data_IF_560865607387
#
_entry.id   IF_560865607387
#
_cell.length_a   1.000
_cell.length_b   1.000
_cell.length_c   1.000
_cell.angle_alpha   90.00
_cell.angle_beta   90.00
_cell.angle_gamma   90.00
#
_symmetry.space_group_name_H-M   'P 1'
#
loop_
_entity.id
_entity.type
_entity.pdbx_description
1 polymer ?
#
# COMPACT_ATOMS: atom_id res chain seq x y z
N UNK A 1 0.94 -9.69 16.22
CA UNK A 1 0.11 -10.52 15.66
C UNK A 1 0.66 -10.23 14.45
N UNK A 2 1.52 -11.48 13.47
CA UNK A 2 0.99 -11.26 11.74
C UNK A 2 -0.51 -11.42 11.51
N UNK A 3 -0.55 -10.47 10.27
CA UNK A 3 -1.61 -9.83 9.47
C UNK A 3 -1.43 -10.09 8.33
N UNK A 4 -2.20 -10.21 7.15
CA UNK A 4 -2.33 -10.03 5.82
C UNK A 4 -2.25 -8.63 5.33
N UNK A 5 -1.41 -8.22 4.79
CA UNK A 5 -1.12 -6.82 3.51
C UNK A 5 -1.42 -7.01 2.50
N UNK A 6 -2.11 -6.29 1.93
CA UNK A 6 -1.95 -6.26 0.49
C UNK A 6 -2.30 -4.89 -0.20
N UNK A 7 -0.93 -4.91 -0.91
CA UNK A 7 -0.80 -4.11 -1.66
C UNK A 7 -0.71 -3.67 -3.11
N UNK A 8 -1.39 -3.05 -3.92
CA UNK A 8 -2.13 -3.06 -4.83
C UNK A 8 -0.80 -2.10 -6.11
N UNK A 9 -0.06 -2.57 -6.75
CA UNK A 9 0.65 -2.60 -7.75
C UNK A 9 2.24 -3.01 -7.35
N UNK A 10 2.73 -3.95 -7.98
CA UNK A 10 4.00 -4.62 -7.49
C UNK A 10 5.16 -3.26 -8.25
N UNK A 11 5.31 -2.16 -8.63
CA UNK A 11 6.14 -1.28 -8.99
C UNK A 11 7.20 -1.00 -8.12
N UNK A 12 7.97 -0.03 -8.09
CA UNK A 12 9.15 0.13 -6.94
C UNK A 12 8.90 0.87 -6.33
N UNK A 13 7.93 0.90 -5.67
CA UNK A 13 6.60 1.63 -4.53
C UNK A 13 6.48 -0.28 -3.88
N UNK A 14 5.57 -0.47 -4.43
CA UNK A 14 4.96 -2.03 -3.51
C UNK A 14 5.84 -3.04 -3.53
N UNK A 15 7.29 -3.47 -4.51
CA UNK A 15 7.88 -4.58 -4.11
C UNK A 15 8.69 -4.52 -2.71
N UNK A 16 9.26 -3.33 -2.55
CA UNK A 16 10.25 -2.77 -1.57
C UNK A 16 9.04 -2.80 -0.30
N UNK A 17 7.99 -2.23 -0.25
CA UNK A 17 7.33 -2.18 0.79
C UNK A 17 6.57 -3.77 1.11
N UNK A 18 6.11 -4.57 0.45
CA UNK A 18 6.40 -5.94 0.47
C UNK A 18 7.22 -6.80 0.71
N UNK A 19 8.35 -6.52 0.72
CA UNK A 19 9.90 -6.98 1.39
C UNK A 19 9.80 -6.50 2.32
N UNK A 20 10.09 -5.34 2.87
CA UNK A 20 10.20 -4.93 4.26
C UNK A 20 8.95 -5.81 5.35
N UNK A 21 7.63 -5.12 4.67
CA UNK A 21 6.67 -5.86 5.68
C UNK A 21 6.48 -7.61 5.98
N UNK A 22 7.18 -8.21 4.83
CA UNK A 22 7.06 -9.78 5.00
C UNK A 22 8.70 -10.11 5.69
N UNK A 23 9.54 -9.49 5.69
CA UNK A 23 10.54 -9.72 6.88
C UNK A 23 10.53 -9.19 8.48
N UNK A 24 9.56 -8.17 8.23
CA UNK A 24 8.56 -8.17 9.52
C UNK A 24 7.69 -9.12 10.03
N UNK A 25 7.44 -10.10 9.31
CA UNK A 25 6.50 -10.94 9.46
C UNK A 25 4.97 -11.36 9.15
N UNK A 26 4.88 -10.17 8.48
CA UNK A 26 3.58 -10.20 7.86
C UNK A 26 3.16 -11.14 6.74
N UNK A 27 2.03 -11.25 6.43
CA UNK A 27 1.81 -12.22 5.05
C UNK A 27 1.21 -11.09 4.18
N UNK A 28 1.91 -11.09 2.68
CA UNK A 28 1.71 -9.83 1.72
C UNK A 28 1.13 -10.51 0.57
N UNK A 29 -0.12 -9.66 0.45
CA UNK A 29 -0.60 -10.05 -0.81
C UNK A 29 0.05 -8.99 -1.67
N UNK A 30 0.62 -9.44 -3.22
CA UNK A 30 0.72 -8.13 -3.82
C UNK A 30 -0.12 -8.71 -5.00
N UNK A 31 -1.00 -7.46 -5.27
CA UNK A 31 -2.12 -7.13 -6.79
C UNK A 31 -1.47 -6.56 -7.93
N UNK A 32 -1.27 -7.13 -8.87
CA UNK A 32 -0.46 -7.14 -10.62
C UNK A 32 -1.38 -7.38 -11.31
N UNK A 33 -1.76 -6.58 -12.01
CA UNK A 33 -2.90 -6.98 -13.70
C UNK A 33 -1.75 -7.47 -14.61
N UNK A 34 -0.61 -7.50 -14.67
CA UNK A 34 0.48 -7.81 -15.71
C UNK A 34 0.87 -9.76 -14.86
N UNK A 35 -0.16 -10.35 -15.97
CA UNK A 35 0.51 -11.76 -15.42
C UNK A 35 1.82 -12.07 -15.52
N UNK A 36 2.50 -11.99 -16.12
CA UNK A 36 3.55 -12.25 -16.56
C UNK A 36 4.68 -11.87 -15.13
N UNK A 37 4.73 -10.66 -14.65
CA UNK A 37 4.62 -10.15 -13.33
C UNK A 37 4.44 -10.96 -12.05
N UNK A 38 2.78 -11.47 -11.91
CA UNK A 38 2.63 -12.30 -11.18
C UNK A 38 3.24 -13.21 -11.13
N UNK A 39 3.95 -14.06 -12.30
CA UNK A 39 4.10 -15.45 -12.39
C UNK A 39 5.87 -15.27 -11.51
N UNK A 40 6.61 -14.04 -12.22
CA UNK A 40 7.47 -13.99 -11.64
C UNK A 40 7.59 -13.56 -10.32
N UNK A 41 6.98 -12.70 -9.44
CA UNK A 41 6.71 -12.65 -7.93
C UNK A 41 6.08 -13.98 -7.19
N UNK A 42 5.61 -14.61 -8.00
CA UNK A 42 5.16 -16.30 -7.36
C UNK A 42 6.46 -16.80 -7.64
N UNK A 43 7.29 -16.80 -8.16
CA UNK A 43 8.89 -17.47 -8.03
C UNK A 43 9.56 -16.87 -7.33
N UNK A 44 9.34 -15.58 -6.65
CA UNK A 44 10.70 -15.41 -6.01
C UNK A 44 11.57 -14.60 -7.09
N UNK A 45 10.82 -14.08 -8.52
CA UNK A 45 11.83 -13.24 -9.16
C UNK A 45 11.55 -11.95 -8.71
N UNK A 46 12.83 -11.17 -8.55
CA UNK A 46 12.53 -9.81 -8.90
C UNK A 46 12.78 -9.17 -9.81
N UNK A 47 12.02 -7.72 -10.66
CA UNK A 47 12.47 -6.80 -11.18
C UNK A 47 12.30 -5.72 -11.41
N UNK A 48 12.62 -5.54 -9.83
CA UNK A 48 12.66 -4.47 -9.19
C UNK A 48 14.22 -4.40 -8.37
N UNK A 49 15.04 -3.13 -9.27
CA UNK A 49 16.71 -3.17 -8.47
C UNK A 49 16.80 -3.19 -7.16
N UNK A 50 16.15 -2.40 -6.36
CA UNK A 50 16.36 -2.13 -5.43
C UNK A 50 15.91 -3.47 -4.59
N UNK A 51 14.91 -4.90 -4.71
CA UNK A 51 14.82 -5.62 -4.25
C UNK A 51 15.61 -6.81 -4.48
N UNK A 52 16.60 -7.81 -4.26
CA UNK A 52 16.96 -8.84 -4.65
C UNK A 52 15.97 -10.37 -4.96
N UNK A 53 16.15 -11.27 -5.74
CA UNK A 53 15.45 -12.14 -6.25
C UNK A 53 15.80 -13.10 -4.87
N UNK A 54 16.84 -12.84 -3.99
CA UNK A 54 16.96 -13.81 -2.96
C UNK A 54 15.68 -13.72 -2.11
N UNK A 55 15.77 -12.59 -1.79
CA UNK A 55 14.89 -12.14 -0.39
C UNK A 55 13.51 -12.28 -0.79
N UNK A 56 13.31 -11.83 -2.21
CA UNK A 56 11.69 -12.24 -2.42
C UNK A 56 11.27 -14.10 -2.42
N UNK A 57 12.39 -14.61 -3.15
CA UNK A 57 12.22 -16.12 -2.66
C UNK A 57 12.05 -16.60 -1.50
N UNK A 58 12.76 -15.95 -0.37
CA UNK A 58 12.46 -16.58 1.00
C UNK A 58 11.57 -15.98 1.58
N UNK A 59 10.63 -14.77 1.01
CA UNK A 59 9.61 -14.76 1.50
C UNK A 59 8.20 -15.82 0.72
N UNK A 60 8.33 -16.42 -0.70
CA UNK A 60 7.57 -16.79 -0.80
C UNK A 60 7.90 -18.62 -0.38
N UNK A 61 8.92 -19.01 -0.06
CA UNK A 61 9.22 -20.38 0.24
C UNK A 61 8.46 -20.07 1.82
N UNK A 62 8.73 -19.34 2.53
CA UNK A 62 8.03 -19.28 4.00
C UNK A 62 6.41 -18.62 3.83
N UNK A 63 5.73 -18.93 2.67
CA UNK A 63 4.40 -19.28 2.61
C UNK A 63 3.86 -17.42 2.74
N UNK A 64 4.71 -16.70 3.10
CA UNK A 64 4.51 -15.10 3.23
C UNK A 64 3.92 -13.79 2.17
N UNK A 65 4.55 -14.64 0.78
CA UNK A 65 4.05 -13.40 -0.20
C UNK A 65 3.32 -14.35 -1.30
N UNK A 66 2.56 -13.56 -1.70
CA UNK A 66 1.88 -14.35 -2.97
C UNK A 66 1.47 -12.93 -3.54
N UNK A 67 1.10 -13.64 -4.86
CA UNK A 67 0.74 -12.11 -5.74
C UNK A 67 -0.25 -12.83 -6.76
N UNK A 68 -1.23 -12.26 -6.95
CA UNK A 68 -2.47 -12.15 -7.67
C UNK A 68 -2.42 -11.10 -8.42
N UNK A 69 -3.70 -11.62 -10.07
CA UNK A 69 -4.76 -10.39 -10.12
C UNK A 69 -6.22 -10.62 -9.78
N UNK A 70 -6.41 -11.41 -8.58
CA UNK A 70 -7.48 -11.21 -7.98
C UNK A 70 -7.83 -10.68 -7.31
N UNK A 71 -8.74 -9.47 -7.21
CA UNK A 71 -9.10 -8.52 -6.38
C UNK A 71 -10.10 -9.46 -4.90
N UNK A 72 -10.94 -10.24 -5.05
CA UNK A 72 -11.37 -11.05 -4.44
C UNK A 72 -10.80 -11.16 -3.18
N UNK A 73 -9.47 -11.22 -3.02
CA UNK A 73 -8.69 -12.08 -1.69
C UNK A 73 -8.06 -10.79 -1.10
N UNK A 74 -8.55 -9.58 -1.19
CA UNK A 74 -8.59 -8.58 -0.43
C UNK A 74 -9.57 -8.30 0.51
N UNK A 75 -10.52 -9.26 0.71
CA UNK A 75 -11.47 -9.03 1.50
C UNK A 75 -10.85 -10.36 2.81
N UNK A 76 -9.94 -10.76 2.70
CA UNK A 76 -8.86 -11.08 4.15
C UNK A 76 -7.85 -10.54 4.83
N UNK A 77 -7.59 -9.08 3.78
CA UNK A 77 -6.48 -8.30 3.88
C UNK A 77 -7.24 -7.76 5.40
N UNK A 78 -6.29 -7.16 6.38
CA UNK A 78 -5.94 -6.45 7.34
C UNK A 78 -6.20 -5.50 7.06
N UNK A 79 -4.65 -4.68 6.14
CA UNK A 79 -4.53 -3.69 5.50
C UNK A 79 -4.54 -3.45 4.18
N UNK A 80 -4.86 -2.45 3.69
CA UNK A 80 -4.48 -2.39 1.38
C UNK A 80 -4.37 -1.02 1.51
N UNK A 81 -2.70 -1.42 1.05
CA UNK A 81 -1.81 -0.26 0.41
C UNK A 81 -1.81 -0.08 -1.07
N UNK A 82 -2.20 1.07 -1.51
CA UNK A 82 -2.11 1.56 -2.53
C UNK A 82 -1.30 2.56 -3.39
N UNK A 83 -0.40 1.42 -4.06
CA UNK A 83 1.19 2.01 -4.35
C UNK A 83 1.04 2.06 -6.10
N UNK A 84 0.24 2.43 -6.67
CA UNK A 84 -0.01 2.66 -8.14
C UNK A 84 0.40 3.66 -9.00
N UNK A 85 1.15 3.59 -9.91
CA UNK A 85 1.50 4.98 -10.72
C UNK A 85 0.46 5.55 -10.97
N UNK A 86 0.57 7.23 -11.17
CA UNK A 86 0.39 8.65 -11.02
C UNK A 86 1.49 9.46 -11.99
N UNK A 87 0.95 8.92 -13.20
CA UNK A 87 1.91 9.38 -14.58
C UNK A 87 1.25 10.84 -14.71
N UNK A 88 2.02 11.90 -15.13
CA UNK A 88 1.50 12.80 -15.53
C UNK A 88 1.02 13.25 -16.87
N UNK A 89 -0.44 14.08 -16.61
CA UNK A 89 -0.98 14.58 -17.66
C UNK A 89 -0.50 14.93 -18.60
N UNK A 90 -0.48 15.26 -20.24
CA UNK A 90 -0.10 16.69 -20.64
C UNK A 90 -0.41 17.97 -19.80
N UNK A 91 -1.48 17.93 -19.31
CA UNK A 91 -1.69 19.16 -18.56
C UNK A 91 -0.19 19.46 -17.58
N UNK A 92 0.20 18.31 -17.29
CA UNK A 92 1.71 18.45 -15.70
C UNK A 92 0.20 18.33 -14.44
N UNK A 93 -0.51 17.57 -14.49
CA UNK A 93 -1.66 17.25 -13.52
C UNK A 93 -1.13 15.75 -13.51
N UNK A 94 -1.19 15.23 -11.91
CA UNK A 94 -1.55 13.85 -11.54
C UNK A 94 -2.58 13.03 -12.11
N UNK A 95 -2.25 12.01 -13.08
CA UNK A 95 -3.47 11.79 -13.50
C UNK A 95 -3.93 10.12 -12.46
N UNK A 96 -4.88 10.59 -12.08
CA UNK A 96 -5.40 9.44 -10.86
C UNK A 96 -5.97 8.27 -11.06
N UNK A 97 -6.65 8.55 -12.96
CA UNK A 97 -7.53 6.72 -12.95
C UNK A 97 -7.17 5.97 -12.85
N UNK A 98 -5.66 5.70 -12.45
CA UNK A 98 -5.35 4.11 -12.01
C UNK A 98 -6.03 4.04 -10.63
N UNK A 99 -5.78 4.62 -10.09
CA UNK A 99 -5.89 4.95 -8.50
C UNK A 99 -7.09 4.91 -8.11
N UNK A 100 -7.94 5.47 -8.84
CA UNK A 100 -9.52 5.37 -8.69
C UNK A 100 -10.14 4.69 -9.17
N UNK A 101 -10.15 3.86 -10.33
CA UNK A 101 -10.48 2.69 -10.67
C UNK A 101 -10.26 1.35 -9.38
N UNK A 102 -8.80 1.48 -9.57
CA UNK A 102 -8.51 0.44 -8.27
C UNK A 102 -9.31 0.71 -7.10
N UNK A 103 -9.72 1.85 -6.40
CA UNK A 103 -9.90 2.35 -5.33
C UNK A 103 -11.59 1.91 -5.49
N UNK A 104 -12.45 1.91 -6.60
CA UNK A 104 -13.59 1.12 -6.92
C UNK A 104 -13.62 -0.42 -6.76
N UNK A 105 -12.40 -1.13 -6.84
CA UNK A 105 -11.84 -2.39 -6.90
C UNK A 105 -12.30 -2.99 -5.38
N UNK A 106 -11.69 -1.82 -4.37
CA UNK A 106 -11.30 -2.15 -2.98
C UNK A 106 -12.80 -1.94 -2.36
N UNK A 107 -13.37 -0.79 -2.72
CA UNK A 107 -14.97 -0.32 -2.33
C UNK A 107 -16.19 -1.66 -2.57
N UNK A 108 -15.53 -2.44 -3.53
CA UNK A 108 -16.32 -3.76 -3.42
C UNK A 108 -16.28 -4.91 -2.51
N UNK A 109 -15.25 -4.41 -1.98
CA UNK A 109 -14.63 -5.87 -1.91
C UNK A 109 -14.07 -5.37 -0.11
N UNK A 110 -14.31 -4.40 0.24
CA UNK A 110 -14.06 -3.41 1.67
C UNK A 110 -14.90 -4.70 2.93
N UNK A 111 -14.30 -4.30 3.96
CA UNK A 111 -14.70 -5.41 5.15
C UNK A 111 -14.42 -4.41 6.24
N UNK A 112 -15.03 -4.33 7.16
CA UNK A 112 -15.46 -3.77 8.61
C UNK A 112 -13.59 -4.17 9.55
N UNK A 113 -13.39 -2.70 9.72
CA UNK A 113 -11.92 -2.98 10.44
C UNK A 113 -10.75 -2.67 9.62
N UNK A 114 -11.09 -2.90 8.47
CA UNK A 114 -9.92 -2.99 7.37
C UNK A 114 -8.76 -1.39 7.48
N UNK A 115 -8.12 -1.17 6.77
CA UNK A 115 -6.87 -0.06 7.13
C UNK A 115 -6.80 -0.01 5.49
N UNK A 116 -7.09 1.12 4.72
CA UNK A 116 -6.95 1.60 3.60
C UNK A 116 -5.73 2.64 3.11
N UNK A 117 -4.58 2.73 2.78
CA UNK A 117 -3.84 3.27 2.85
C UNK A 117 -3.48 4.22 1.09
N UNK A 118 -3.35 5.14 0.96
CA UNK A 118 -2.90 5.67 -0.45
C UNK A 118 -1.23 5.90 -0.12
N UNK A 119 -0.87 5.34 -0.82
CA UNK A 119 0.81 5.59 -1.11
C UNK A 119 1.08 6.42 -2.30
N UNK A 120 0.41 6.25 -3.46
CA UNK A 120 0.77 7.31 -4.22
C UNK A 120 1.14 8.45 -4.09
N UNK A 121 1.78 9.00 -5.03
CA UNK A 121 2.38 10.60 -5.41
C UNK A 121 0.96 11.03 -5.77
N UNK A 122 0.30 12.23 -5.08
CA UNK A 122 -0.98 12.94 -5.14
C UNK A 122 -0.74 13.83 -4.66
N UNK A 123 -1.76 14.88 -5.16
CA UNK A 123 -2.06 16.26 -4.64
C UNK A 123 -2.92 16.75 -3.10
N UNK A 124 -2.49 17.33 -2.44
CA UNK A 124 -3.58 17.57 -1.18
C UNK A 124 -5.19 17.82 -1.44
N UNK A 125 -6.01 16.53 -0.61
CA UNK A 125 -7.05 16.50 -0.39
C UNK A 125 -7.47 15.16 -1.14
N UNK A 126 -6.63 14.63 -2.39
CA UNK A 126 -7.08 13.50 -2.72
C UNK A 126 -7.50 12.66 -1.86
N UNK A 127 -6.81 11.84 -0.58
CA UNK A 127 -7.76 10.96 -0.07
C UNK A 127 -8.80 11.31 0.61
N UNK A 128 -9.06 12.54 1.05
CA UNK A 128 -11.05 12.61 1.34
C UNK A 128 -11.76 13.13 0.16
N UNK A 129 -11.00 14.20 -0.65
CA UNK A 129 -12.00 14.66 -1.90
C UNK A 129 -12.65 13.63 -2.94
N UNK A 130 -11.58 12.22 -3.26
CA UNK A 130 -11.63 11.39 -3.99
C UNK A 130 -11.55 10.21 -3.98
N UNK A 131 -10.87 9.28 -2.79
CA UNK A 131 -10.79 8.22 -2.18
C UNK A 131 -12.18 7.82 -1.54
N UNK A 132 -12.27 8.39 -0.69
CA UNK A 132 -13.14 8.53 0.44
C UNK A 132 -15.02 7.90 0.18
N UNK A 133 -15.24 9.29 -1.11
CA UNK A 133 -16.53 8.90 -1.38
C UNK A 133 -16.49 7.12 -2.28
N UNK A 134 -15.73 7.25 -2.61
CA UNK A 134 -15.79 5.89 -3.69
C UNK A 134 -15.72 4.86 -2.50
N UNK A 135 -14.76 4.75 -1.21
CA UNK A 135 -14.86 3.50 -0.45
C UNK A 135 -15.92 3.77 0.06
N UNK A 136 -16.84 4.59 0.74
CA UNK A 136 -18.24 4.78 1.11
C UNK A 136 -19.21 4.17 0.30
N UNK A 137 -19.10 4.01 -0.93
CA UNK A 137 -19.99 3.26 -2.06
C UNK A 137 -20.03 1.83 -1.04
N UNK A 138 -18.83 1.11 -0.63
CA UNK A 138 -19.40 0.02 0.07
C UNK A 138 -20.54 -0.20 1.29
N UNK A 139 -20.95 0.96 1.63
CA UNK A 139 -21.91 1.07 2.73
C UNK A 139 -21.12 1.07 4.38
N UNK A 140 -19.76 1.14 3.78
CA UNK A 140 -19.21 1.36 5.42
C UNK A 140 -18.93 3.11 5.67
N UNK A 141 -18.58 3.19 6.96
CA UNK A 141 -18.44 4.66 7.22
C UNK A 141 -16.82 4.26 7.78
N UNK A 142 -16.16 5.50 7.11
CA UNK A 142 -14.29 5.69 7.52
C UNK A 142 -13.99 6.14 8.76
N UNK A 143 -13.31 5.86 9.58
CA UNK A 143 -13.36 6.14 11.03
C UNK A 143 -14.57 5.68 11.93
N UNK A 144 -15.26 4.81 11.46
CA UNK A 144 -15.83 3.59 12.06
C UNK A 144 -16.14 2.65 11.83
N UNK A 145 -15.95 2.38 10.53
CA UNK A 145 -16.54 0.71 10.28
C UNK A 145 -14.93 0.45 9.71
N UNK A 146 -14.53 1.37 8.68
CA UNK A 146 -12.82 0.88 8.26
C UNK A 146 -11.80 2.02 8.71
N UNK A 147 -10.40 1.95 8.45
CA UNK A 147 -9.54 2.71 8.55
C UNK A 147 -9.37 3.38 7.27
N UNK A 148 -8.91 4.74 7.12
CA UNK A 148 -8.54 5.38 5.74
C UNK A 148 -7.37 6.71 6.24
N UNK A 149 -6.17 6.33 5.55
CA UNK A 149 -4.95 7.24 5.79
C UNK A 149 -4.32 7.24 4.08
N UNK A 150 -3.49 8.31 4.73
CA UNK A 150 -2.42 8.76 3.60
C UNK A 150 -1.03 8.83 3.85
N UNK A 151 0.17 8.03 2.85
CA UNK A 151 1.43 7.85 3.23
C UNK A 151 2.59 8.34 1.93
N UNK A 152 3.04 9.32 1.94
CA UNK A 152 3.56 9.24 0.92
C UNK A 152 5.07 8.52 0.64
N UNK A 153 5.31 8.26 -0.18
CA UNK A 153 6.41 7.50 -1.07
C UNK A 153 7.74 8.82 -0.52
N UNK A 154 8.72 8.30 0.17
CA UNK A 154 9.64 9.22 0.21
C UNK A 154 11.33 8.73 0.25
N UNK A 155 11.14 7.35 -0.60
CA UNK A 155 12.44 6.85 -0.79
C UNK A 155 12.78 7.27 -2.40
N UNK A 156 14.26 7.60 -2.90
CA UNK A 156 14.60 8.38 -4.12
C UNK A 156 15.25 7.03 -4.45
N UNK A 157 14.63 6.61 -5.71
CA UNK A 157 15.03 4.60 -5.91
C UNK A 157 16.35 5.36 -6.60
N UNK A 158 17.30 4.04 -6.40
CA UNK A 158 18.76 3.85 -6.67
C UNK A 158 19.56 4.84 -5.20
N UNK A 159 18.98 4.85 -4.45
CA UNK A 159 20.15 5.48 -3.35
C UNK A 159 20.64 4.05 -2.24
N UNK A 160 21.35 4.22 -2.04
CA UNK A 160 22.10 2.83 -1.07
C UNK A 160 21.50 3.19 0.53
N UNK A 161 21.56 4.53 0.60
CA UNK A 161 22.13 5.35 1.99
C UNK A 161 20.36 5.09 3.04
N UNK A 162 19.29 5.43 1.81
CA UNK A 162 18.18 5.72 2.46
C UNK A 162 16.95 4.43 1.98
N UNK A 163 16.79 3.64 2.51
CA UNK A 163 15.67 2.21 2.13
C UNK A 163 14.56 2.66 2.26
N UNK A 164 13.77 2.05 1.84
CA UNK A 164 12.22 1.89 2.00
C UNK A 164 12.23 1.53 4.03
N UNK A 165 13.05 0.80 4.53
CA UNK A 165 12.94 0.36 5.98
C UNK A 165 13.16 1.54 7.06
N UNK A 166 14.53 2.29 6.17
CA UNK A 166 15.30 3.00 7.09
C UNK A 166 14.81 4.91 6.95
N UNK A 167 14.11 5.38 6.10
CA UNK A 167 13.99 6.34 5.35
C UNK A 167 12.52 6.44 6.66
N UNK A 168 12.57 7.79 6.78
CA UNK A 168 11.11 7.93 7.81
C UNK A 168 9.90 8.23 7.34
N UNK A 169 8.63 7.18 7.56
CA UNK A 169 7.39 7.41 6.99
C UNK A 169 7.00 8.48 7.84
N UNK A 170 5.73 9.43 7.18
CA UNK A 170 4.97 10.10 7.62
C UNK A 170 3.57 9.51 7.13
N UNK A 171 2.89 9.45 8.19
CA UNK A 171 1.70 9.01 8.43
C UNK A 171 0.22 9.71 8.78
N UNK A 172 -0.57 10.16 7.95
CA UNK A 172 -1.76 10.97 8.21
C UNK A 172 -2.90 10.48 8.22
N UNK A 173 -4.14 9.69 9.05
CA UNK A 173 -5.70 9.44 8.79
C UNK A 173 -6.13 10.32 8.66
N UNK A 174 -7.60 9.78 8.48
CA UNK A 174 -8.71 10.71 8.07
C UNK A 174 -9.56 11.12 9.62
N UNK A 175 -9.03 10.27 10.60
CA UNK A 175 -9.22 10.41 12.02
C UNK A 175 -8.34 10.27 12.55
N UNK A 176 -8.28 10.61 14.36
CA UNK A 176 -6.67 9.97 14.95
C UNK A 176 -7.03 8.12 15.16
N UNK A 177 -8.03 7.63 14.94
CA UNK A 177 -7.69 6.46 15.44
C UNK A 177 -7.63 5.70 13.99
N UNK A 178 -7.74 6.37 12.67
CA UNK A 178 -6.72 6.26 11.36
C UNK A 178 -5.54 6.35 11.39
N UNK A 179 -5.11 7.20 12.10
CA UNK A 179 -3.81 7.57 12.22
C UNK A 179 -3.11 6.74 12.85
N UNK A 180 -3.92 6.38 14.41
CA UNK A 180 -3.12 5.46 15.15
C UNK A 180 -3.15 3.48 14.54
N UNK A 181 -4.16 3.53 14.01
CA UNK A 181 -4.39 2.20 13.13
C UNK A 181 -2.96 1.84 12.01
N UNK A 182 -2.96 3.01 11.00
CA UNK A 182 -1.85 3.26 10.19
C UNK A 182 -0.46 3.01 11.24
N UNK A 183 -0.32 3.53 12.06
CA UNK A 183 0.78 4.33 12.73
C UNK A 183 1.34 2.20 13.37
N UNK A 184 0.30 2.19 14.12
CA UNK A 184 0.70 0.53 14.28
C UNK A 184 1.02 -0.36 12.98
N UNK A 185 0.65 -0.53 12.14
CA UNK A 185 0.86 -0.62 10.88
C UNK A 185 2.47 -0.60 10.44
N UNK A 186 2.34 0.46 10.35
CA UNK A 186 3.97 0.97 9.89
C UNK A 186 5.28 0.66 10.65
N UNK A 187 5.07 1.05 11.96
CA UNK A 187 5.48 0.85 13.03
C UNK A 187 6.32 -0.41 13.64
N UNK A 188 5.78 -1.31 12.79
CA UNK A 188 6.30 -2.95 12.76
C UNK A 188 7.47 -3.65 11.72
N UNK A 189 7.01 -2.28 10.74
CA UNK A 189 7.97 -2.79 9.68
C UNK A 189 9.30 -1.69 9.57
N UNK A 190 9.02 -0.30 9.21
CA UNK A 190 9.45 0.44 9.70
C UNK A 190 10.50 1.01 11.01
N UNK A 191 11.81 1.66 10.95
CA UNK A 191 12.46 2.17 11.73
C UNK A 191 12.07 3.75 12.95
N UNK A 192 11.64 4.20 11.80
CA UNK A 192 10.92 5.40 12.31
C UNK A 192 10.04 5.86 11.42
N UNK A 193 8.28 6.29 12.54
CA UNK A 193 6.83 6.67 11.23
C UNK A 193 6.70 7.65 12.20
N UNK A 194 6.26 9.01 11.55
CA UNK A 194 6.00 10.46 12.31
C UNK A 194 3.86 10.64 12.25
N UNK A 195 3.74 10.11 12.87
CA UNK A 195 2.15 10.38 12.95
C UNK A 195 1.60 11.83 12.63
N UNK A 196 1.06 12.43 11.94
CA UNK A 196 0.52 13.79 11.65
C UNK A 196 -0.79 14.08 11.63
N UNK A 197 -1.41 15.13 11.75
CA UNK A 197 -3.01 15.35 12.25
C UNK A 197 -4.10 15.17 10.88
N UNK A 198 -3.31 14.98 9.64
CA UNK A 198 -4.45 14.65 8.70
C UNK A 198 -4.03 13.95 7.79
N UNK A 199 -4.77 13.70 6.68
CA UNK A 199 -3.62 13.16 5.56
C UNK A 199 -3.61 14.28 4.47
N UNK A 200 -3.85 15.69 4.41
CA UNK A 200 -3.30 16.82 4.09
C UNK A 200 -2.16 17.45 4.54
N UNK A 201 -1.93 16.97 6.08
CA UNK A 201 -0.73 17.31 6.39
C UNK A 201 0.58 16.05 5.98
N UNK A 202 0.31 15.57 5.55
CA UNK A 202 1.18 14.54 5.05
C UNK A 202 1.29 14.48 3.55
#
# INVERSE_FOLDING_TARGET
MSQTVAIIGAGYVGVPLAEVFGLAGHSILLVETVPERVEQLNRGESYVDDVSSESLRELVDAGRLKATSDYDELREAAAILIALPTPLSPQREPDLTIVLDSTREISKRLQKGQLVVLESTTYPGTTRERLLPILEESGLTAGEDFHLAFSPERVDPGREDWTTKTTPKIVGGLTPACTKRAVELYSRALETVHPVSSPEAA
#
